data_IF_612491293349
#
_entry.id   IF_612491293349
#
_cell.length_a   1.000
_cell.length_b   1.000
_cell.length_c   1.000
_cell.angle_alpha   90.00
_cell.angle_beta   90.00
_cell.angle_gamma   90.00
#
_symmetry.space_group_name_H-M   'P 1'
#
loop_
_entity.id
_entity.type
_entity.pdbx_description
1 polymer ?
#
# COMPACT_ATOMS: atom_id res chain seq x y z
N UNK A 1 -15.25 3.04 -19.51
CA UNK A 1 -16.29 1.58 -19.05
C UNK A 1 -17.13 1.85 -17.75
N UNK A 2 -16.66 2.36 -16.40
CA UNK A 2 -17.18 2.31 -15.07
C UNK A 2 -18.49 3.27 -14.89
N UNK A 3 -17.94 4.57 -15.76
CA UNK A 3 -19.00 5.97 -15.66
C UNK A 3 -20.08 5.51 -16.71
N UNK A 4 -20.03 4.71 -17.53
CA UNK A 4 -20.74 3.95 -18.44
C UNK A 4 -21.89 3.27 -18.13
N UNK A 5 -21.11 2.49 -17.22
CA UNK A 5 -22.21 0.96 -16.14
C UNK A 5 -22.73 1.58 -15.08
N UNK A 6 -22.15 2.81 -14.44
CA UNK A 6 -22.90 2.90 -13.53
C UNK A 6 -23.28 3.66 -13.60
N UNK A 7 -23.87 4.91 -14.70
CA UNK A 7 -24.45 5.97 -15.06
C UNK A 7 -24.15 7.21 -14.06
N UNK A 8 -22.31 7.47 -13.93
CA UNK A 8 -22.35 8.85 -13.21
C UNK A 8 -22.75 9.91 -13.67
N UNK A 9 -23.22 10.85 -13.38
CA UNK A 9 -23.60 12.01 -13.80
C UNK A 9 -22.54 12.88 -14.02
N UNK A 10 -21.67 12.83 -12.63
CA UNK A 10 -21.11 14.18 -12.26
C UNK A 10 -19.24 13.27 -12.78
N UNK A 11 -18.93 12.93 -13.98
CA UNK A 11 -18.01 12.65 -14.84
C UNK A 11 -16.85 13.07 -14.16
N UNK A 12 -16.86 14.60 -14.47
CA UNK A 12 -15.65 15.28 -13.62
C UNK A 12 -15.53 15.55 -12.04
N UNK A 13 -16.32 14.89 -11.46
CA UNK A 13 -16.11 14.83 -9.90
C UNK A 13 -15.51 13.54 -9.48
N UNK A 14 -16.32 12.02 -10.45
CA UNK A 14 -15.79 10.92 -10.68
C UNK A 14 -14.00 11.07 -11.13
N UNK A 15 -14.18 11.63 -11.50
CA UNK A 15 -11.87 11.94 -12.18
C UNK A 15 -11.56 12.58 -11.10
N UNK A 16 -11.91 13.79 -10.62
CA UNK A 16 -10.97 13.68 -9.82
C UNK A 16 -10.49 13.21 -7.87
N UNK A 17 -11.87 11.77 -8.10
CA UNK A 17 -11.60 11.15 -7.23
C UNK A 17 -10.55 10.27 -7.31
N UNK A 18 -10.97 9.64 -8.62
CA UNK A 18 -9.53 8.81 -9.08
C UNK A 18 -8.57 9.52 -9.22
N UNK A 19 -8.39 10.83 -9.51
CA UNK A 19 -6.91 11.58 -9.31
C UNK A 19 -6.26 11.79 -7.74
N UNK A 20 -7.19 11.85 -6.90
CA UNK A 20 -6.72 11.77 -5.58
C UNK A 20 -6.47 10.77 -4.94
N UNK A 21 -6.75 9.57 -5.69
CA UNK A 21 -6.60 8.06 -5.11
C UNK A 21 -4.99 7.87 -5.58
N UNK A 22 -4.69 8.01 -6.97
CA UNK A 22 -3.22 7.49 -7.78
C UNK A 22 -2.41 8.58 -7.11
N UNK A 23 -3.05 9.49 -6.49
CA UNK A 23 -1.88 10.71 -6.13
C UNK A 23 -1.38 10.15 -4.82
N UNK A 24 -2.36 9.63 -3.96
CA UNK A 24 -2.21 8.78 -2.66
C UNK A 24 -2.26 7.58 -2.22
N UNK A 25 -1.68 7.05 -3.47
CA UNK A 25 -1.55 5.43 -3.59
C UNK A 25 -0.49 5.24 -2.78
N UNK A 26 -0.70 4.03 -1.50
CA UNK A 26 0.53 3.47 -0.68
C UNK A 26 0.23 4.90 0.65
N UNK A 27 -0.56 5.91 1.18
CA UNK A 27 -0.68 6.75 1.99
C UNK A 27 -2.12 5.98 2.35
N UNK A 28 -2.84 6.08 3.67
CA UNK A 28 -3.99 6.01 4.48
C UNK A 28 -4.73 7.43 4.40
N UNK A 29 -5.97 6.99 3.94
CA UNK A 29 -6.96 7.74 3.57
C UNK A 29 -8.16 7.56 3.99
N UNK A 30 -9.27 8.53 3.70
CA UNK A 30 -10.97 7.70 4.30
C UNK A 30 -11.39 8.57 3.23
N UNK A 31 -12.64 7.70 3.15
CA UNK A 31 -13.55 8.81 2.03
C UNK A 31 -13.91 10.00 2.88
N UNK A 32 -13.29 10.06 4.17
CA UNK A 32 -14.28 11.83 4.49
C UNK A 32 -12.79 12.50 3.98
N UNK A 33 -11.59 11.97 4.05
CA UNK A 33 -10.65 13.04 3.89
C UNK A 33 -10.66 13.38 2.06
N UNK A 34 -10.98 12.50 1.36
CA UNK A 34 -11.42 12.63 0.30
C UNK A 34 -12.67 13.85 -0.16
N UNK A 35 -13.49 13.48 0.76
CA UNK A 35 -14.71 14.32 0.98
C UNK A 35 -13.99 15.91 1.41
N UNK A 36 -13.55 15.88 2.24
CA UNK A 36 -12.49 17.02 3.29
C UNK A 36 -11.78 17.99 1.56
N UNK A 37 -10.61 16.78 0.86
CA UNK A 37 -10.18 17.79 -0.06
C UNK A 37 -11.06 18.18 -1.41
N UNK A 38 -12.06 17.69 -1.59
CA UNK A 38 -12.75 18.65 -3.05
C UNK A 38 -13.50 19.70 -2.36
N UNK A 39 -14.10 19.68 -1.32
CA UNK A 39 -15.04 20.85 -0.33
C UNK A 39 -13.95 21.81 -0.27
N UNK A 40 -12.26 21.43 -0.45
CA UNK A 40 -11.50 22.76 -0.24
C UNK A 40 -11.18 23.07 -1.63
N UNK A 41 -11.67 22.65 -2.70
CA UNK A 41 -12.07 22.99 -4.37
C UNK A 41 -13.38 23.79 -4.71
N UNK A 42 -13.92 23.62 -3.25
CA UNK A 42 -15.37 24.17 -3.62
C UNK A 42 -16.28 22.99 -5.01
N UNK A 43 -15.68 22.02 -3.59
CA UNK A 43 -16.93 20.50 -5.09
C UNK A 43 -17.38 20.42 -4.27
N UNK A 44 -18.65 20.23 -3.68
CA UNK A 44 -19.54 19.12 -2.96
C UNK A 44 -19.94 17.30 -3.34
N UNK A 45 -19.27 16.88 -2.94
CA UNK A 45 -19.30 15.71 -2.68
C UNK A 45 -20.12 14.88 -1.17
N UNK A 46 -21.14 13.31 -1.42
CA UNK A 46 -21.43 12.98 -0.01
C UNK A 46 -19.91 11.70 0.24
N UNK A 47 -20.31 11.50 1.08
CA UNK A 47 -19.04 10.18 1.60
C UNK A 47 -19.80 9.36 1.26
N UNK A 48 -20.95 8.93 1.16
CA UNK A 48 -21.63 7.85 0.58
C UNK A 48 -20.80 7.96 -1.10
N UNK A 49 -21.15 8.81 -2.17
CA UNK A 49 -20.45 9.06 -2.88
C UNK A 49 -19.24 8.55 -3.49
N UNK A 50 -18.30 8.57 -2.28
CA UNK A 50 -17.14 8.80 -2.91
C UNK A 50 -17.01 6.91 -2.29
N UNK A 51 -17.72 6.23 -1.23
CA UNK A 51 -17.56 4.94 -1.27
C UNK A 51 -18.26 4.33 -2.62
N UNK A 52 -19.10 4.45 -2.94
CA UNK A 52 -19.42 4.10 -4.11
C UNK A 52 -18.44 3.96 -5.02
N UNK A 53 -17.99 4.94 -5.74
CA UNK A 53 -16.72 5.32 -6.45
C UNK A 53 -15.22 4.61 -6.03
N UNK A 54 -15.11 4.28 -5.24
CA UNK A 54 -13.67 3.31 -4.51
C UNK A 54 -14.45 1.85 -4.69
N UNK A 55 -15.69 1.33 -4.22
CA UNK A 55 -15.73 0.34 -4.38
C UNK A 55 -16.46 -0.22 -6.17
N UNK A 56 -16.08 0.73 -6.83
CA UNK A 56 -16.58 0.64 -8.47
C UNK A 56 -15.37 0.56 -8.84
N UNK A 57 -14.18 1.44 -8.61
CA UNK A 57 -12.80 1.39 -8.96
C UNK A 57 -12.26 -0.35 -8.46
N UNK A 58 -12.42 -0.56 -7.66
CA UNK A 58 -12.12 -1.95 -6.93
C UNK A 58 -12.90 -3.32 -7.89
N UNK A 59 -14.21 -2.91 -8.27
CA UNK A 59 -15.14 -4.13 -8.50
C UNK A 59 -14.38 -4.05 -10.42
N UNK A 60 -13.66 -2.97 -10.50
CA UNK A 60 -13.29 -2.52 -11.81
C UNK A 60 -11.83 -3.18 -12.10
N UNK A 61 -10.94 -3.96 -10.39
CA UNK A 61 -9.68 -4.00 -10.75
C UNK A 61 -8.80 -3.26 -10.78
N UNK A 62 -9.19 -1.61 -10.83
CA UNK A 62 -8.29 -0.45 -10.78
C UNK A 62 -7.31 -0.57 -9.48
N UNK A 63 -7.80 -0.55 -8.42
CA UNK A 63 -7.78 -0.55 -7.49
C UNK A 63 -7.79 -1.94 -6.31
N UNK A 64 -6.66 -1.74 -5.34
CA UNK A 64 -6.69 -2.66 -4.18
C UNK A 64 -6.88 -2.40 -2.93
N UNK A 65 -8.15 -2.09 -2.14
CA UNK A 65 -7.79 -2.23 -0.57
C UNK A 65 -6.96 -2.87 0.06
N UNK A 66 -5.87 -2.31 0.96
CA UNK A 66 -5.26 -2.78 2.06
C UNK A 66 -5.40 -2.17 3.19
N UNK A 67 -6.53 -3.73 4.19
CA UNK A 67 -7.06 -3.06 5.69
C UNK A 67 -5.91 -2.92 6.77
N UNK A 68 -5.76 -3.06 7.63
CA UNK A 68 -4.41 -2.14 8.50
C UNK A 68 -4.58 -3.72 9.69
N UNK A 69 -3.96 -4.76 9.95
CA UNK A 69 -4.10 -5.45 10.81
C UNK A 69 -3.35 -4.94 12.41
N UNK A 70 -4.12 -4.66 13.23
CA UNK A 70 -3.12 -4.81 15.09
C UNK A 70 -2.56 -6.23 15.42
N UNK A 71 -1.15 -5.52 15.09
CA UNK A 71 -0.41 -6.98 15.89
C UNK A 71 -0.46 -7.24 17.22
N UNK A 72 -0.76 -6.77 18.28
CA UNK A 72 -1.01 -6.46 19.18
C UNK A 72 -1.96 -6.86 19.56
N UNK A 73 -3.32 -6.22 19.34
CA UNK A 73 -5.00 -6.50 19.41
C UNK A 73 -5.15 -7.95 18.09
N UNK A 74 -4.91 -8.38 17.72
CA UNK A 74 -4.30 -9.44 16.58
C UNK A 74 -5.69 -9.00 15.91
N UNK A 75 -6.11 -7.90 15.62
CA UNK A 75 -7.72 -7.88 15.00
C UNK A 75 -7.48 -6.43 13.84
N UNK A 76 -8.10 -7.01 12.72
CA UNK A 76 -8.57 -5.98 11.22
C UNK A 76 -8.92 -4.95 12.07
N UNK A 77 -8.35 -3.84 11.45
CA UNK A 77 -8.96 -2.70 11.50
C UNK A 77 -9.74 -1.87 10.69
N UNK A 78 -11.43 -1.54 11.06
CA UNK A 78 -11.79 -1.15 9.77
C UNK A 78 -12.08 0.73 9.14
N UNK A 79 -10.37 1.19 10.07
CA UNK A 79 -10.57 2.38 9.44
C UNK A 79 -9.00 2.82 8.65
N UNK A 80 -9.08 3.31 7.94
CA UNK A 80 -7.53 4.14 7.58
C UNK A 80 -6.68 3.19 6.87
N UNK A 81 -7.52 2.52 5.67
CA UNK A 81 -7.09 1.88 4.81
C UNK A 81 -5.92 2.30 3.80
N UNK A 82 -4.93 1.61 3.08
CA UNK A 82 -4.25 2.08 2.17
C UNK A 82 -4.97 1.11 0.77
N UNK A 83 -4.56 1.77 -0.19
CA UNK A 83 -4.99 1.48 -1.65
C UNK A 83 -3.95 1.34 -2.60
N UNK A 84 -3.68 0.63 -3.28
CA UNK A 84 -2.82 0.03 -4.03
C UNK A 84 -3.46 -0.32 -5.34
N UNK A 85 -2.82 0.39 -6.52
CA UNK A 85 -3.12 -0.07 -8.24
C UNK A 85 -2.60 -1.66 -8.55
N UNK A 86 -3.94 -1.88 -9.59
CA UNK A 86 -3.64 -2.86 -9.93
C UNK A 86 -2.38 -2.96 -10.79
N UNK A 87 -2.11 -1.49 -11.55
CA UNK A 87 -0.72 -1.18 -12.19
C UNK A 87 -0.14 -0.16 -11.88
N UNK A 88 1.28 -0.06 -12.14
CA UNK A 88 2.25 1.24 -11.14
C UNK A 88 2.16 2.18 -12.61
N UNK A 89 1.86 1.83 -13.57
CA UNK A 89 1.91 2.51 -14.65
C UNK A 89 0.56 3.72 -14.56
N UNK A 90 -0.54 3.52 -14.27
CA UNK A 90 -1.05 4.27 -14.16
C UNK A 90 -1.07 5.66 -13.53
N UNK A 91 -0.17 5.26 -12.37
CA UNK A 91 0.25 6.49 -12.10
C UNK A 91 1.22 7.20 -12.26
N UNK A 92 2.27 6.84 -13.32
CA UNK A 92 3.01 7.89 -14.45
C UNK A 92 2.37 8.55 -15.31
N UNK A 93 1.30 7.56 -16.32
CA UNK A 93 0.66 8.41 -17.22
C UNK A 93 -0.14 8.80 -16.28
N UNK A 94 -0.56 9.28 -15.70
CA UNK A 94 -1.85 10.39 -15.16
C UNK A 94 -1.02 11.48 -14.54
N UNK A 95 0.06 11.43 -13.86
CA UNK A 95 1.01 12.44 -13.35
C UNK A 95 2.25 12.58 -13.55
N UNK A 96 2.91 12.03 -14.71
CA UNK A 96 4.29 12.14 -15.51
C UNK A 96 4.83 11.34 -13.91
N UNK A 97 6.28 11.37 -14.83
CA UNK A 97 7.11 10.68 -13.53
C UNK A 97 7.96 11.46 -13.28
N UNK A 98 8.35 11.19 -11.64
CA UNK A 98 8.54 12.00 -10.22
C UNK A 98 9.61 11.01 -9.54
N UNK A 99 10.70 11.19 -9.38
CA UNK A 99 11.52 10.05 -8.07
C UNK A 99 10.94 10.50 -6.90
N UNK A 100 10.48 11.25 -6.60
CA UNK A 100 9.52 11.26 -4.82
C UNK A 100 8.36 9.96 -5.16
N UNK A 101 8.01 9.69 -6.10
CA UNK A 101 6.73 8.49 -6.21
C UNK A 101 7.69 7.27 -6.49
N UNK A 102 8.48 7.12 -5.87
CA UNK A 102 9.12 5.86 -5.97
C UNK A 102 9.49 4.87 -4.78
N UNK A 103 9.17 5.52 -3.63
CA UNK A 103 8.48 3.94 -2.87
C UNK A 103 7.46 3.97 -2.53
N UNK A 104 6.18 4.82 -3.00
CA UNK A 104 4.93 4.23 -3.02
C UNK A 104 4.71 3.12 -4.48
N UNK A 105 5.66 3.58 -5.27
CA UNK A 105 5.41 2.58 -6.45
C UNK A 105 6.20 0.98 -6.02
N UNK A 106 7.64 1.66 -5.30
CA UNK A 106 7.45 0.30 -5.16
C UNK A 106 7.26 -0.94 -3.92
N UNK A 107 6.23 0.07 -3.15
CA UNK A 107 5.04 -0.61 -2.12
C UNK A 107 4.23 -1.74 -2.75
N UNK A 108 3.71 -0.67 -3.99
CA UNK A 108 2.59 -0.90 -4.76
C UNK A 108 3.15 -2.38 -5.75
N UNK A 109 4.49 -2.23 -5.66
CA UNK A 109 4.94 -3.73 -6.45
C UNK A 109 5.27 -4.73 -5.58
N UNK A 110 5.70 -4.50 -4.36
CA UNK A 110 5.50 -5.63 -3.32
C UNK A 110 4.55 -6.07 -2.97
N UNK A 111 3.32 -4.98 -2.63
CA UNK A 111 1.66 -5.37 -2.48
C UNK A 111 1.03 -6.56 -3.90
N UNK A 112 2.28 -6.12 -4.93
CA UNK A 112 1.43 -6.81 -6.16
C UNK A 112 2.19 -8.71 -5.88
N UNK A 113 3.08 -8.39 -6.02
CA UNK A 113 3.28 -9.65 -5.63
C UNK A 113 3.21 -10.75 -4.52
N UNK A 114 2.87 -10.02 -3.33
CA UNK A 114 2.45 -10.65 -2.42
C UNK A 114 1.25 -10.93 -2.17
N UNK A 115 0.37 -9.97 -3.45
CA UNK A 115 -0.96 -10.87 -3.81
C UNK A 115 -1.34 -11.64 -4.99
N UNK A 116 -0.18 -11.42 -5.88
CA UNK A 116 -0.06 -12.81 -6.47
C UNK A 116 0.31 -13.87 -6.14
N UNK A 117 1.71 -14.48 -5.53
CA UNK A 117 1.57 -15.72 -4.58
C UNK A 117 0.55 -16.02 -3.41
N UNK A 118 -0.48 -15.39 -3.27
CA UNK A 118 -1.78 -15.77 -2.43
C UNK A 118 -1.82 -15.84 -1.50
N UNK A 119 -0.91 -14.36 -1.04
CA UNK A 119 -1.13 -13.92 0.40
C UNK A 119 -2.08 -13.03 1.11
N UNK A 120 -2.81 -13.04 1.74
CA UNK A 120 -3.86 -12.02 2.65
C UNK A 120 -2.71 -11.08 2.80
N UNK A 121 -2.91 -9.83 2.65
CA UNK A 121 -1.92 -8.62 2.64
C UNK A 121 -2.70 -7.52 3.63
N UNK A 122 -1.95 -7.33 4.40
CA UNK A 122 -2.65 -6.08 5.52
C UNK A 122 -1.26 -5.06 5.73
N UNK A 123 -1.47 -3.75 6.07
CA UNK A 123 -0.72 -2.72 6.41
C UNK A 123 -0.37 -3.27 8.13
N UNK A 124 0.31 -3.55 8.69
CA UNK A 124 1.06 -3.63 10.33
C UNK A 124 1.03 -2.55 10.44
N UNK A 125 0.24 -2.77 11.97
CA UNK A 125 0.18 -1.77 13.27
C UNK A 125 0.57 -2.45 14.44
N UNK A 126 1.62 -1.67 14.83
CA UNK A 126 2.59 -2.60 16.00
C UNK A 126 2.62 -1.27 16.88
N UNK A 127 1.86 -0.87 18.19
CA UNK A 127 1.57 0.35 18.48
C UNK A 127 1.43 1.82 18.39
N UNK A 128 2.68 2.59 17.84
CA UNK A 128 2.17 3.62 17.31
C UNK A 128 3.11 3.23 16.19
N UNK A 129 3.52 1.95 15.77
CA UNK A 129 4.41 2.25 14.58
C UNK A 129 3.82 1.66 13.02
N UNK A 130 4.00 1.72 12.15
CA UNK A 130 3.42 1.11 11.06
C UNK A 130 4.93 0.16 10.27
N UNK A 131 4.20 -1.35 9.61
CA UNK A 131 4.55 -2.12 9.54
C UNK A 131 3.86 -2.31 8.23
N UNK A 132 4.79 -2.33 7.14
CA UNK A 132 4.22 -1.69 5.35
C UNK A 132 3.60 -3.01 5.26
N UNK A 133 3.83 -4.11 5.38
CA UNK A 133 3.06 -5.27 5.23
C UNK A 133 3.05 -6.18 6.19
N UNK A 134 2.00 -7.15 6.38
CA UNK A 134 1.82 -7.92 7.21
C UNK A 134 1.28 -9.15 6.16
N UNK A 135 1.86 -10.51 5.52
CA UNK A 135 1.34 -11.14 4.69
C UNK A 135 1.09 -12.13 4.94
N UNK A 136 -0.36 -12.98 5.00
CA UNK A 136 -0.12 -14.31 5.98
C UNK A 136 -0.83 -15.23 4.08
N UNK A 137 -0.89 -16.55 4.63
CA UNK A 137 -1.24 -17.63 3.56
C UNK A 137 -1.57 -18.99 4.45
N UNK A 138 -2.59 -19.30 4.86
CA UNK A 138 -2.54 -20.70 5.75
C UNK A 138 -1.97 -20.31 7.01
N UNK A 139 -0.79 -21.46 7.23
CA UNK A 139 0.01 -20.77 8.62
C UNK A 139 1.45 -20.27 8.89
N UNK A 140 1.13 -19.91 6.74
CA UNK A 140 2.26 -18.86 7.19
C UNK A 140 2.11 -17.20 7.36
N UNK A 141 3.14 -16.67 7.75
CA UNK A 141 2.97 -15.49 7.77
C UNK A 141 4.23 -14.72 7.79
N UNK A 142 4.63 -13.72 7.27
CA UNK A 142 5.47 -12.58 6.64
C UNK A 142 5.55 -11.42 6.67
N UNK A 143 6.54 -10.42 7.39
CA UNK A 143 6.74 -9.35 7.28
C UNK A 143 7.68 -8.45 6.92
N UNK A 144 7.10 -7.43 6.04
CA UNK A 144 7.72 -6.84 4.64
C UNK A 144 7.96 -5.20 4.98
N UNK A 145 9.15 -4.63 5.13
CA UNK A 145 9.37 -3.49 5.27
C UNK A 145 9.64 -2.87 3.15
N UNK A 146 9.03 -1.93 3.00
CA UNK A 146 9.51 -1.11 1.63
C UNK A 146 10.31 -0.19 1.73
N UNK A 147 11.72 0.29 0.73
CA UNK A 147 12.38 1.22 0.88
C UNK A 147 13.15 1.11 -0.46
N UNK A 148 13.45 2.52 -0.93
CA UNK A 148 14.37 2.80 -1.89
C UNK A 148 15.98 2.45 -1.43
N UNK A 149 16.01 3.03 -0.22
CA UNK A 149 17.62 3.24 0.21
C UNK A 149 16.87 2.99 1.93
N UNK A 150 18.20 2.19 2.23
CA UNK A 150 18.01 2.10 4.40
C UNK A 150 18.61 3.16 4.54
N UNK A 151 18.30 4.51 5.62
CA UNK A 151 18.78 5.74 5.59
C UNK A 151 19.93 5.50 6.44
N UNK A 152 21.14 6.26 6.75
CA UNK A 152 22.43 5.86 7.50
C UNK A 152 22.12 5.71 8.73
N UNK A 153 21.28 7.41 8.92
CA UNK A 153 20.81 7.73 10.21
C UNK A 153 19.35 7.35 10.67
N UNK A 154 18.93 6.42 10.21
CA UNK A 154 17.30 5.93 10.88
C UNK A 154 17.68 4.15 10.71
N UNK A 155 17.43 3.35 11.84
CA UNK A 155 17.10 2.05 12.00
C UNK A 155 15.52 1.80 11.97
N UNK A 156 14.76 2.65 11.51
CA UNK A 156 13.69 2.83 11.00
C UNK A 156 13.21 1.30 10.61
N UNK A 157 13.70 1.09 9.71
CA UNK A 157 12.81 0.28 8.47
C UNK A 157 13.38 -1.20 9.06
N UNK A 158 14.31 -1.50 9.70
CA UNK A 158 14.87 -2.60 10.38
C UNK A 158 14.31 -2.41 11.74
N UNK A 159 14.24 -1.52 13.17
CA UNK A 159 14.07 -1.12 13.70
C UNK A 159 12.36 -1.77 13.95
N UNK A 160 11.66 -1.75 13.53
CA UNK A 160 9.95 -1.66 13.23
C UNK A 160 10.00 -3.21 13.53
N UNK A 161 10.45 -4.05 12.73
CA UNK A 161 10.92 -5.18 12.67
C UNK A 161 11.18 -5.96 13.70
N UNK A 162 12.25 -5.29 14.23
CA UNK A 162 12.93 -6.11 15.63
C UNK A 162 12.08 -6.24 16.88
N UNK A 163 11.04 -4.99 16.93
CA UNK A 163 10.20 -4.92 17.69
C UNK A 163 8.57 -6.23 18.05
N UNK A 164 9.15 -6.70 16.57
CA UNK A 164 7.83 -7.95 16.57
C UNK A 164 8.00 -9.01 17.20
N UNK A 165 8.02 -9.49 18.33
CA UNK A 165 8.29 -10.35 19.13
C UNK A 165 7.86 -11.97 18.71
N UNK A 166 7.60 -12.23 17.47
CA UNK A 166 7.72 -13.34 16.61
C UNK A 166 8.37 -14.04 16.16
N UNK A 167 8.78 -15.77 15.63
CA UNK A 167 9.30 -16.60 14.68
C UNK A 167 9.04 -16.17 13.14
N UNK A 168 8.28 -15.60 12.67
CA UNK A 168 8.06 -15.33 11.45
C UNK A 168 9.08 -14.84 10.84
N UNK A 169 9.34 -14.63 9.20
CA UNK A 169 10.13 -14.24 8.70
C UNK A 169 9.89 -12.67 8.35
N UNK A 170 11.33 -11.99 8.31
CA UNK A 170 11.20 -10.74 8.46
C UNK A 170 11.93 -10.10 7.35
N UNK A 171 11.64 -9.09 6.43
CA UNK A 171 12.20 -8.76 5.15
C UNK A 171 11.75 -7.46 4.79
N UNK A 172 13.12 -6.33 4.78
CA UNK A 172 13.18 -5.00 4.02
C UNK A 172 13.76 -5.83 2.76
N UNK A 173 12.63 -4.94 1.91
CA UNK A 173 13.01 -4.86 0.26
C UNK A 173 13.26 -3.63 0.04
N UNK A 174 14.39 -3.35 -0.81
CA UNK A 174 15.51 -2.19 -1.21
C UNK A 174 15.63 -2.30 -2.39
N UNK A 175 16.17 -0.78 -2.83
CA UNK A 175 16.28 -1.21 -4.25
C UNK A 175 17.87 -0.68 -4.23
N UNK A 176 18.56 -0.74 -3.24
CA UNK A 176 20.02 -0.39 -3.06
C UNK A 176 20.75 -1.98 -2.97
N UNK A 177 21.78 -1.96 -3.51
CA UNK A 177 22.22 -3.48 -3.48
C UNK A 177 23.18 -3.52 -2.72
N UNK A 178 23.78 -2.55 -2.40
CA UNK A 178 24.81 -2.16 -1.12
C UNK A 178 24.00 -2.17 0.49
N UNK A 179 22.32 -2.27 0.69
CA UNK A 179 22.06 -2.41 1.71
C UNK A 179 21.71 -4.36 2.15
N UNK A 180 22.20 -4.95 0.93
CA UNK A 180 21.61 -6.10 1.00
C UNK A 180 21.94 -6.96 1.89
N UNK A 181 21.54 -7.85 2.68
CA UNK A 181 22.31 -9.05 3.91
C UNK A 181 21.64 -9.12 4.72
N UNK A 182 22.12 -9.25 5.66
CA UNK A 182 21.10 -10.30 6.72
C UNK A 182 21.31 -8.96 7.77
N UNK A 183 20.39 -8.46 8.85
CA UNK A 183 20.72 -7.96 9.86
C UNK A 183 19.91 -8.18 11.42
N UNK A 184 20.50 -8.43 12.25
CA UNK A 184 19.49 -9.02 13.67
C UNK A 184 18.30 -10.31 13.61
N UNK A 185 18.81 -10.85 12.09
CA UNK A 185 17.85 -11.75 11.71
C UNK A 185 16.92 -11.65 10.68
N UNK A 186 16.98 -10.21 9.96
CA UNK A 186 15.87 -9.31 9.30
C UNK A 186 16.87 -9.88 7.93
N UNK A 187 16.20 -10.51 6.48
CA UNK A 187 16.78 -10.36 5.52
C UNK A 187 16.72 -9.38 4.95
N UNK A 188 17.26 -8.64 4.61
CA UNK A 188 17.59 -7.40 3.37
C UNK A 188 17.66 -7.83 2.24
N UNK A 189 16.69 -7.69 0.66
CA UNK A 189 16.60 -8.16 0.05
C UNK A 189 17.02 -7.25 -1.34
N UNK A 190 17.29 -7.08 -2.34
CA UNK A 190 17.42 -6.38 -3.17
C UNK A 190 15.78 -6.35 -4.02
N UNK A 191 14.71 -5.34 -4.30
CA UNK A 191 13.67 -5.76 -5.17
C UNK A 191 13.73 -7.10 -6.25
N UNK A 192 14.68 -7.22 -7.10
CA UNK A 192 14.67 -7.68 -8.09
C UNK A 192 14.48 -9.50 -7.50
N UNK A 193 14.99 -9.36 -6.56
CA UNK A 193 15.74 -11.05 -5.91
C UNK A 193 14.34 -11.37 -5.32
N UNK A 194 13.47 -10.45 -4.45
CA UNK A 194 12.46 -10.56 -3.93
C UNK A 194 11.69 -10.94 -4.97
N UNK A 195 11.01 -10.39 -5.94
CA UNK A 195 10.26 -10.95 -7.15
C UNK A 195 10.55 -12.14 -7.91
N UNK A 196 11.96 -12.21 -7.95
CA UNK A 196 12.57 -13.40 -8.69
C UNK A 196 12.23 -14.99 -7.68
N UNK A 197 12.53 -14.49 -6.46
CA UNK A 197 12.88 -15.58 -5.60
C UNK A 197 11.44 -17.00 -5.78
N UNK A 198 11.39 -17.94 -5.68
CA UNK A 198 10.78 -18.73 -5.77
C UNK A 198 10.07 -19.21 -4.49
N UNK A 199 10.20 -18.90 -3.27
CA UNK A 199 9.76 -19.07 -2.11
C UNK A 199 10.73 -17.89 -1.18
N UNK A 200 10.15 -17.58 -0.01
CA UNK A 200 10.50 -16.52 0.94
C UNK A 200 10.34 -17.20 2.20
#
# INVERSE_FOLDING_TARGET
DIVKRHRINKQDLFDRVVKYIIENMGKTFSANSISTFLKSEHRKVSVESIYNYLRWLEQAFIIYPCERYDLQGKSILKTQEKYYLSDVSLKYALLGYNRKMLDGAMENIVFLELKRRGYDVFIGKNDTKEIDFVATRRAERIYVQVCVRIPETSDREVGNLMEIRDHYPKYVVTLNEMDTGIENGIKIVHLADFLLAEAW
#
